data_IF_762270157649
#
_entry.id   IF_762270157649
#
_cell.length_a   1.000
_cell.length_b   1.000
_cell.length_c   1.000
_cell.angle_alpha   90.00
_cell.angle_beta   90.00
_cell.angle_gamma   90.00
#
_symmetry.space_group_name_H-M   'P 1'
#
loop_
_entity.id
_entity.type
_entity.pdbx_description
1 polymer ?
#
# COMPACT_ATOMS: atom_id res chain seq x y z
N UNK A 1 -15.39 -7.24 -0.83
CA UNK A 1 -16.23 -8.80 -1.29
C UNK A 1 -15.32 -9.88 -1.48
N UNK A 2 -15.25 -10.94 -0.48
CA UNK A 2 -14.74 -11.92 -0.82
C UNK A 2 -15.37 -13.18 -0.49
N UNK A 3 -15.19 -14.61 -1.57
CA UNK A 3 -15.56 -15.51 -1.84
C UNK A 3 -14.28 -16.47 -1.79
N UNK A 4 -14.38 -17.45 -0.85
CA UNK A 4 -13.72 -18.55 -0.60
C UNK A 4 -14.22 -19.79 -0.64
N UNK A 5 -13.57 -20.99 -1.29
CA UNK A 5 -14.19 -22.24 -1.13
C UNK A 5 -12.58 -23.26 -0.39
N UNK A 6 -12.89 -24.04 0.05
CA UNK A 6 -12.16 -25.42 0.50
C UNK A 6 -12.63 -26.56 0.51
N UNK A 7 -11.64 -27.48 0.32
CA UNK A 7 -12.22 -29.18 -0.20
C UNK A 7 -10.57 -29.87 0.74
N UNK A 8 -11.41 -30.61 1.27
CA UNK A 8 -10.14 -31.95 1.78
C UNK A 8 -10.28 -33.29 0.88
N UNK A 9 -9.33 -33.67 0.12
CA UNK A 9 -9.25 -35.15 -0.51
C UNK A 9 -8.29 -35.87 0.62
N UNK A 10 -8.42 -36.50 1.26
CA UNK A 10 -7.61 -37.26 2.01
C UNK A 10 -6.81 -36.47 2.20
N UNK A 11 -5.43 -36.53 2.36
CA UNK A 11 -4.10 -36.55 2.97
C UNK A 11 -3.73 -34.48 2.02
N UNK A 12 -5.06 -34.27 1.19
CA UNK A 12 -4.63 -32.97 0.89
C UNK A 12 -5.75 -32.11 0.71
N UNK A 13 -5.63 -30.60 1.04
CA UNK A 13 -6.61 -29.06 1.55
C UNK A 13 -5.90 -28.87 0.12
N UNK A 14 -7.31 -28.39 -0.40
CA UNK A 14 -7.13 -27.43 -1.52
C UNK A 14 -8.12 -26.12 -1.23
N UNK A 15 -7.30 -25.17 -1.34
CA UNK A 15 -8.30 -23.52 -1.08
C UNK A 15 -8.66 -22.30 -2.16
N UNK A 16 -9.16 -21.92 -2.54
CA UNK A 16 -9.17 -20.73 -3.90
C UNK A 16 -10.52 -20.06 -3.22
N UNK A 17 -10.04 -18.68 -3.95
CA UNK A 17 -11.09 -17.82 -3.80
C UNK A 17 -10.56 -16.59 -4.94
N UNK A 18 -11.93 -15.93 -4.72
CA UNK A 18 -11.39 -14.39 -5.30
C UNK A 18 -12.20 -13.18 -4.16
N UNK A 19 -11.54 -12.02 -4.57
CA UNK A 19 -11.40 -10.56 -3.43
C UNK A 19 -11.80 -9.88 -4.34
N UNK A 20 -12.44 -8.98 -3.94
CA UNK A 20 -12.85 -7.62 -4.83
C UNK A 20 -13.03 -6.64 -3.33
N UNK A 21 -11.74 -5.75 -4.00
CA UNK A 21 -11.87 -4.41 -2.75
C UNK A 21 -11.56 -3.26 -3.49
N UNK A 22 -12.66 -1.73 -3.16
CA UNK A 22 -12.21 -0.56 -3.06
C UNK A 22 -11.57 -0.12 -2.02
N UNK A 23 -10.84 0.63 -2.48
CA UNK A 23 -10.10 1.40 -1.61
C UNK A 23 -10.27 3.42 -1.80
N UNK A 24 -10.03 3.72 -1.15
CA UNK A 24 -10.71 5.07 -1.11
C UNK A 24 -9.81 6.29 -0.15
N UNK A 25 -8.82 7.47 -0.83
CA UNK A 25 -7.93 8.34 -0.04
C UNK A 25 -8.61 9.62 -0.13
N UNK A 26 -9.40 10.21 0.86
CA UNK A 26 -9.50 11.79 0.72
C UNK A 26 -8.98 11.87 2.02
N UNK A 27 -8.73 13.37 1.75
CA UNK A 27 -8.39 14.82 2.24
C UNK A 27 -8.93 15.59 1.93
N UNK A 28 -9.33 16.44 3.00
CA UNK A 28 -10.16 17.51 3.19
C UNK A 28 -9.37 19.21 3.71
N UNK A 29 -9.76 20.03 2.92
CA UNK A 29 -9.29 21.03 3.68
C UNK A 29 -9.47 21.17 5.10
N UNK A 30 -8.37 21.75 5.74
CA UNK A 30 -8.67 22.05 7.29
C UNK A 30 -9.30 23.27 7.58
N UNK A 31 -9.27 23.76 9.05
CA UNK A 31 -10.50 25.02 9.37
C UNK A 31 -9.15 26.30 8.82
N UNK A 32 -10.36 27.25 7.93
CA UNK A 32 -9.33 28.43 7.20
C UNK A 32 -8.07 28.96 8.52
N UNK A 33 -8.87 28.81 9.63
CA UNK A 33 -7.94 29.88 10.63
C UNK A 33 -6.07 28.85 10.79
N UNK A 34 -6.04 27.77 10.19
CA UNK A 34 -4.82 26.20 10.25
C UNK A 34 -4.13 26.69 9.26
N UNK A 35 -4.69 27.29 8.07
CA UNK A 35 -3.70 27.30 7.16
C UNK A 35 -3.66 29.31 6.72
N UNK A 36 -4.44 29.97 7.06
CA UNK A 36 -4.29 31.37 6.93
C UNK A 36 -3.14 32.21 7.23
N UNK A 37 -2.63 33.61 6.79
CA UNK A 37 -2.17 34.07 7.21
C UNK A 37 -2.58 35.16 7.91
N UNK A 38 -2.13 35.13 9.25
CA UNK A 38 -2.03 35.82 10.16
C UNK A 38 -1.86 37.27 10.27
N UNK A 39 -2.29 38.43 10.99
CA UNK A 39 -2.02 39.59 10.78
C UNK A 39 -0.48 40.20 10.70
N UNK A 40 0.57 39.41 11.29
CA UNK A 40 1.98 39.32 10.89
C UNK A 40 2.61 38.51 9.97
N UNK A 41 3.09 39.68 9.01
CA UNK A 41 3.64 39.19 7.45
C UNK A 41 5.06 38.15 7.45
N UNK A 42 5.71 38.53 8.81
CA UNK A 42 7.08 37.91 9.17
C UNK A 42 6.81 36.43 9.84
N UNK A 43 5.62 35.96 9.95
CA UNK A 43 5.56 34.68 10.88
C UNK A 43 4.55 33.90 9.90
N UNK A 44 5.16 32.42 9.66
CA UNK A 44 4.59 31.13 9.13
C UNK A 44 2.99 31.42 8.77
N UNK A 45 2.06 30.77 8.49
CA UNK A 45 0.50 30.96 8.04
C UNK A 45 0.34 29.74 9.01
N UNK A 46 -0.96 29.70 9.63
CA UNK A 46 -1.40 28.67 10.46
C UNK A 46 -1.49 28.68 11.76
N UNK A 47 -1.33 27.43 12.41
CA UNK A 47 -1.11 27.06 13.67
C UNK A 47 0.61 26.60 14.04
N UNK A 48 0.59 27.02 14.97
CA UNK A 48 2.15 27.12 15.31
C UNK A 48 2.57 25.27 15.72
N UNK A 49 1.65 24.11 16.07
CA UNK A 49 2.11 23.14 15.83
C UNK A 49 1.73 22.36 14.40
N UNK A 50 1.38 22.96 13.64
CA UNK A 50 1.49 22.12 12.34
C UNK A 50 0.24 22.63 11.54
N UNK A 51 0.77 23.45 9.93
CA UNK A 51 -0.22 23.84 9.33
C UNK A 51 -1.14 22.83 9.10
N UNK A 52 -2.67 23.66 8.66
CA UNK A 52 -3.80 22.31 8.50
C UNK A 52 -3.57 22.33 6.65
N UNK A 53 -4.10 21.59 6.30
CA UNK A 53 -3.89 21.17 4.45
C UNK A 53 -4.93 22.65 4.17
N UNK A 54 -4.32 23.15 2.97
CA UNK A 54 -5.42 24.09 2.28
C UNK A 54 -6.11 23.80 1.35
N UNK A 55 -7.15 24.10 0.60
CA UNK A 55 -7.99 24.21 -0.58
C UNK A 55 -7.14 23.55 -1.59
N UNK A 56 -5.86 23.26 -1.70
CA UNK A 56 -5.32 23.19 -3.01
C UNK A 56 -4.19 21.82 -2.45
N UNK A 57 -4.21 21.49 -1.34
CA UNK A 57 -4.19 20.38 -1.10
C UNK A 57 -5.35 18.98 -0.48
N UNK A 58 -5.89 19.28 -0.99
CA UNK A 58 -7.03 18.18 -0.91
C UNK A 58 -7.17 17.16 -2.26
N UNK A 59 -6.98 15.83 -1.96
CA UNK A 59 -6.98 14.74 -2.68
C UNK A 59 -8.60 14.02 -2.47
N UNK A 60 -8.81 13.15 -3.88
CA UNK A 60 -9.68 12.22 -3.69
C UNK A 60 -10.05 11.35 -5.01
N UNK A 61 -9.33 10.09 -4.06
CA UNK A 61 -8.26 9.25 -4.77
C UNK A 61 -9.32 7.95 -4.57
N UNK A 62 -9.25 6.67 -5.65
CA UNK A 62 -10.27 5.52 -5.47
C UNK A 62 -9.51 4.86 -6.52
N UNK A 63 -9.06 2.97 -5.96
CA UNK A 63 -8.50 2.23 -6.56
C UNK A 63 -9.46 0.61 -6.43
N UNK A 64 -10.13 0.06 -7.56
CA UNK A 64 -10.51 -1.34 -7.46
C UNK A 64 -9.38 -2.48 -7.61
N UNK A 65 -9.48 -3.34 -6.48
CA UNK A 65 -8.75 -4.03 -7.01
C UNK A 65 -9.62 -5.37 -7.02
N UNK A 66 -8.89 -6.21 -7.80
CA UNK A 66 -9.58 -7.64 -7.89
C UNK A 66 -8.65 -9.31 -7.94
N UNK A 67 -8.62 -10.04 -6.97
CA UNK A 67 -7.82 -10.94 -7.03
C UNK A 67 -8.15 -12.55 -6.46
N UNK A 68 -7.74 -13.02 -7.49
CA UNK A 68 -7.91 -14.58 -7.29
C UNK A 68 -6.73 -15.56 -6.54
N UNK A 69 -7.02 -16.54 -5.78
CA UNK A 69 -5.73 -17.08 -5.28
C UNK A 69 -5.93 -18.47 -5.27
N UNK A 70 -5.28 -19.86 -5.47
CA UNK A 70 -5.33 -21.05 -4.64
C UNK A 70 -3.80 -21.39 -4.41
N UNK A 71 -4.59 -22.24 -3.14
CA UNK A 71 -3.36 -23.37 -2.09
C UNK A 71 -3.79 -24.43 -2.69
N UNK A 72 -2.81 -24.85 -2.19
CA UNK A 72 -2.81 -26.93 -2.09
C UNK A 72 -1.57 -26.85 -0.83
N UNK A 73 -2.27 -27.43 0.41
CA UNK A 73 -1.79 -28.16 1.62
C UNK A 73 -1.93 -29.53 1.58
N UNK A 74 -0.27 -30.69 1.38
CA UNK A 74 -0.29 -31.83 0.77
C UNK A 74 0.68 -32.76 2.05
N UNK A 75 0.09 -33.82 2.61
CA UNK A 75 0.22 -34.60 3.28
C UNK A 75 1.11 -35.70 2.56
N UNK A 76 2.34 -35.95 2.26
CA UNK A 76 3.08 -37.20 1.35
C UNK A 76 3.37 -38.25 2.57
N UNK A 77 2.61 -39.05 2.90
CA UNK A 77 2.75 -40.05 4.14
C UNK A 77 2.51 -39.47 5.65
N UNK A 78 3.83 -39.93 6.42
CA UNK A 78 3.65 -39.48 7.64
C UNK A 78 4.78 -38.59 7.84
N UNK A 79 5.51 -38.37 7.10
CA UNK A 79 6.82 -37.35 7.33
C UNK A 79 7.36 -36.11 6.68
N UNK A 80 6.56 -36.35 5.37
CA UNK A 80 6.37 -34.87 4.42
C UNK A 80 5.35 -33.93 4.03
N UNK A 81 5.58 -32.90 4.37
CA UNK A 81 4.33 -31.95 4.22
C UNK A 81 5.08 -30.94 3.27
N UNK A 82 3.69 -30.19 2.31
CA UNK A 82 4.14 -28.69 1.46
C UNK A 82 3.45 -28.24 1.46
N UNK A 83 3.32 -26.86 0.90
CA UNK A 83 2.52 -26.33 1.08
C UNK A 83 2.99 -25.32 -0.16
N UNK A 84 2.13 -25.08 -0.93
CA UNK A 84 1.94 -24.46 -2.27
C UNK A 84 1.07 -23.22 -2.35
N UNK A 85 0.94 -22.26 -2.86
CA UNK A 85 -0.39 -21.40 -2.79
C UNK A 85 0.37 -19.92 -3.91
N UNK A 86 -0.35 -19.70 -4.48
CA UNK A 86 -0.11 -18.48 -5.83
C UNK A 86 -1.75 -17.57 -5.26
N UNK A 87 -1.08 -16.45 -6.01
CA UNK A 87 -2.31 -15.50 -5.73
C UNK A 87 -1.81 -14.30 -6.85
N UNK A 88 -2.52 -13.97 -7.65
CA UNK A 88 -2.69 -12.75 -8.30
C UNK A 88 -3.85 -11.75 -8.17
N UNK A 89 -3.21 -10.51 -7.97
CA UNK A 89 -4.15 -9.44 -7.98
C UNK A 89 -4.16 -8.40 -9.25
N UNK A 90 -4.97 -7.70 -9.37
CA UNK A 90 -5.19 -6.69 -10.74
C UNK A 90 -5.76 -5.68 -9.99
N UNK A 91 -5.08 -4.43 -9.98
CA UNK A 91 -5.15 -3.19 -9.77
C UNK A 91 -5.13 -2.24 -10.80
N UNK A 92 -6.07 -1.06 -10.58
CA UNK A 92 -7.01 -0.58 -11.89
C UNK A 92 -5.75 0.46 -12.36
N UNK A 93 -5.08 0.93 -11.28
CA UNK A 93 -4.51 2.07 -11.98
C UNK A 93 -3.06 1.70 -11.85
N UNK A 94 -2.50 0.41 -11.56
CA UNK A 94 -0.76 -0.01 -12.42
C UNK A 94 -0.78 -1.47 -12.75
N UNK A 95 -1.86 -2.28 -12.96
CA UNK A 95 -2.02 -3.26 -13.57
C UNK A 95 -1.83 -4.56 -12.46
N UNK A 96 -1.10 -5.98 -13.10
CA UNK A 96 -1.47 -7.07 -12.15
C UNK A 96 0.04 -7.47 -11.94
N UNK A 97 0.13 -8.08 -10.67
CA UNK A 97 1.17 -8.49 -9.87
C UNK A 97 0.73 -10.15 -9.85
N UNK A 98 1.50 -10.96 -9.53
CA UNK A 98 1.54 -12.79 -9.17
C UNK A 98 2.59 -12.65 -7.88
N UNK A 99 2.35 -13.69 -6.83
CA UNK A 99 2.73 -14.00 -5.95
C UNK A 99 2.23 -15.31 -5.88
N UNK A 100 3.72 -16.27 -4.81
CA UNK A 100 3.58 -17.10 -4.97
C UNK A 100 4.58 -17.76 -3.84
N UNK A 101 4.39 -19.04 -2.66
CA UNK A 101 4.96 -19.60 -2.21
C UNK A 101 4.46 -20.81 -2.29
N UNK A 102 5.98 -21.29 -1.90
CA UNK A 102 6.16 -22.62 -1.73
C UNK A 102 6.97 -23.25 -0.16
N UNK A 103 6.35 -24.18 0.51
CA UNK A 103 6.83 -24.37 1.71
C UNK A 103 7.42 -26.15 1.86
N UNK A 104 8.29 -26.55 2.55
CA UNK A 104 7.77 -27.94 2.89
C UNK A 104 8.55 -28.43 4.30
N UNK A 105 8.23 -29.30 4.66
CA UNK A 105 8.82 -29.64 6.05
C UNK A 105 8.66 -31.26 6.08
N UNK A 106 9.79 -31.66 6.75
CA UNK A 106 10.58 -33.57 6.45
C UNK A 106 10.51 -33.66 7.64
N UNK A 107 10.23 -34.53 7.92
CA UNK A 107 10.45 -35.14 9.65
C UNK A 107 11.33 -36.24 9.53
N UNK A 108 12.89 -36.16 10.18
CA UNK A 108 13.59 -37.25 10.19
C UNK A 108 13.38 -38.23 11.25
N UNK A 109 12.94 -37.29 12.03
CA UNK A 109 12.46 -38.57 13.80
C UNK A 109 11.46 -37.59 14.45
N UNK A 110 11.08 -38.23 15.26
CA UNK A 110 10.28 -37.24 16.04
C UNK A 110 10.37 -35.94 17.04
N UNK A 111 11.91 -36.61 17.08
CA UNK A 111 12.65 -35.51 17.84
C UNK A 111 12.78 -33.89 17.19
N UNK A 112 13.01 -34.37 15.61
CA UNK A 112 14.20 -33.51 14.57
C UNK A 112 13.16 -33.53 13.08
N UNK A 113 12.60 -32.31 12.78
CA UNK A 113 12.48 -31.78 11.57
C UNK A 113 12.78 -30.88 11.28
N UNK A 114 12.73 -30.74 9.63
CA UNK A 114 13.51 -29.76 8.87
C UNK A 114 12.29 -28.97 8.28
N UNK A 115 12.26 -27.92 8.10
CA UNK A 115 11.45 -26.74 7.06
C UNK A 115 12.30 -25.88 6.29
N UNK A 116 11.57 -25.27 5.30
CA UNK A 116 12.07 -24.23 4.41
C UNK A 116 10.74 -23.96 3.66
N UNK A 117 11.21 -22.46 3.22
CA UNK A 117 10.16 -22.18 2.59
C UNK A 117 10.58 -20.67 1.47
N UNK A 118 9.96 -20.81 0.55
CA UNK A 118 10.30 -19.36 -0.53
C UNK A 118 9.03 -18.67 -0.77
N UNK A 119 9.24 -17.61 -0.88
CA UNK A 119 8.13 -16.58 -1.64
C UNK A 119 8.51 -15.61 -1.98
N UNK A 120 7.61 -15.47 -3.12
CA UNK A 120 7.69 -13.52 -3.45
C UNK A 120 6.63 -13.21 -3.08
N UNK A 121 6.72 -11.47 -2.76
CA UNK A 121 5.70 -10.63 -2.39
C UNK A 121 5.55 -9.58 -3.08
N UNK A 122 4.73 -8.51 -3.33
CA UNK A 122 4.98 -7.21 -3.53
C UNK A 122 4.22 -6.60 -2.73
N UNK A 123 4.30 -5.12 -2.73
CA UNK A 123 3.72 -4.01 -2.16
C UNK A 123 2.72 -2.83 -2.80
N UNK A 124 2.13 -3.18 -3.19
CA UNK A 124 1.26 -1.66 -3.87
C UNK A 124 1.37 -0.44 -3.25
N UNK A 125 2.12 0.80 -3.89
CA UNK A 125 1.82 2.09 -3.96
C UNK A 125 0.13 2.14 -2.84
N UNK A 126 0.15 2.96 -1.37
CA UNK A 126 -0.90 3.38 -1.20
C UNK A 126 -1.58 4.39 -1.41
N UNK A 127 -2.88 4.29 -1.86
CA UNK A 127 -3.43 5.81 -2.10
C UNK A 127 -2.72 6.88 -1.42
N UNK A 128 -2.57 7.16 -0.41
CA UNK A 128 -1.30 8.39 0.57
C UNK A 128 -0.55 8.51 -0.06
N UNK A 129 0.23 7.58 -0.34
CA UNK A 129 1.64 7.85 -0.86
C UNK A 129 1.27 8.53 -2.29
N UNK A 130 0.29 8.21 -3.21
CA UNK A 130 0.27 8.92 -4.69
C UNK A 130 -0.42 10.12 -4.35
N UNK A 131 -1.42 10.14 -3.76
CA UNK A 131 -1.92 11.26 -3.65
C UNK A 131 -1.86 12.50 -2.44
N UNK A 132 -0.90 12.05 -1.66
CA UNK A 132 -1.11 13.37 -0.14
C UNK A 132 -0.34 14.51 -0.77
N UNK A 133 -0.94 15.75 -0.91
CA UNK A 133 -0.22 17.09 -0.89
C UNK A 133 -0.11 17.65 0.65
N UNK A 134 0.40 18.58 0.73
CA UNK A 134 0.84 19.44 1.59
C UNK A 134 1.75 20.66 1.21
N UNK A 135 0.78 22.03 1.87
CA UNK A 135 1.59 23.30 1.79
C UNK A 135 2.20 23.68 3.25
N UNK A 136 3.47 23.98 3.48
CA UNK A 136 4.11 24.58 4.65
C UNK A 136 4.44 25.46 4.31
N UNK A 137 4.96 26.31 5.74
CA UNK A 137 5.65 27.85 5.92
C UNK A 137 6.48 27.66 7.03
N UNK A 138 7.83 28.28 5.96
CA UNK A 138 8.66 28.26 7.38
C UNK A 138 9.58 29.12 6.63
N UNK A 139 11.33 29.19 7.28
CA UNK A 139 12.37 29.99 7.30
C UNK A 139 12.92 29.33 6.26
N UNK A 140 13.72 30.07 5.33
CA UNK A 140 14.83 29.46 4.76
C UNK A 140 16.13 29.67 5.66
N UNK A 141 17.38 28.79 4.60
CA UNK A 141 18.63 29.27 5.24
C UNK A 141 18.99 31.03 5.70
N UNK A 142 18.64 31.84 4.99
CA UNK A 142 18.86 33.04 4.86
C UNK A 142 17.46 33.99 6.23
N UNK A 143 16.89 33.46 6.72
CA UNK A 143 15.43 33.49 7.84
C UNK A 143 14.72 34.34 7.07
N UNK A 144 14.01 33.95 5.76
CA UNK A 144 13.54 35.06 5.01
C UNK A 144 11.96 33.56 5.16
N UNK A 145 11.17 34.10 5.36
CA UNK A 145 9.49 32.94 5.33
C UNK A 145 9.72 32.89 3.56
N UNK A 146 9.46 31.32 3.84
CA UNK A 146 8.93 30.69 2.51
C UNK A 146 8.11 29.61 2.51
N UNK A 147 7.34 29.14 1.33
CA UNK A 147 6.39 28.54 1.60
C UNK A 147 7.09 27.57 0.52
N UNK A 148 7.04 25.73 0.87
CA UNK A 148 7.12 24.68 0.41
C UNK A 148 5.57 23.98 0.23
N UNK A 149 5.71 23.15 -0.74
CA UNK A 149 4.67 22.23 -0.98
C UNK A 149 5.55 21.26 -1.34
N UNK A 150 4.44 19.75 -0.60
CA UNK A 150 4.93 18.31 -1.01
C UNK A 150 3.60 18.00 -2.26
N UNK A 151 4.36 17.36 -3.18
CA UNK A 151 3.62 17.65 -4.47
C UNK A 151 3.07 15.62 -4.12
N UNK A 152 2.03 15.81 -4.83
CA UNK A 152 1.60 14.48 -5.43
C UNK A 152 2.36 13.45 -6.99
N UNK A 153 2.62 12.94 -6.78
CA UNK A 153 3.26 11.96 -7.93
C UNK A 153 2.38 12.64 -9.29
N UNK A 154 1.11 12.46 -9.45
CA UNK A 154 0.06 13.12 -9.82
C UNK A 154 0.12 14.70 -10.28
N UNK A 155 0.59 15.46 -9.47
CA UNK A 155 0.29 16.53 -9.83
C UNK A 155 0.95 17.17 -10.94
N UNK A 156 1.03 17.96 -12.08
CA UNK A 156 1.17 18.56 -12.97
C UNK A 156 2.59 19.08 -13.23
N UNK A 157 2.61 19.74 -11.71
CA UNK A 157 4.17 20.71 -11.52
C UNK A 157 5.05 19.47 -10.91
N UNK A 158 5.00 18.47 -10.53
CA UNK A 158 5.45 17.29 -9.86
C UNK A 158 6.28 16.44 -11.40
N UNK A 159 5.21 16.01 -12.30
CA UNK A 159 5.31 15.67 -13.56
C UNK A 159 6.75 16.40 -14.33
N UNK A 160 6.13 17.92 -14.60
CA UNK A 160 7.61 18.99 -15.24
C UNK A 160 8.95 18.73 -14.31
N UNK A 161 8.94 18.35 -13.02
CA UNK A 161 10.10 18.17 -12.60
C UNK A 161 10.59 17.10 -12.08
N UNK A 162 9.56 15.87 -13.32
CA UNK A 162 10.37 14.67 -13.39
C UNK A 162 10.22 13.03 -12.48
N UNK A 163 8.80 13.97 -11.74
CA UNK A 163 8.39 12.53 -10.85
C UNK A 163 7.70 11.30 -11.84
N UNK A 164 7.80 10.28 -11.37
CA UNK A 164 7.05 9.12 -11.96
C UNK A 164 5.96 8.89 -11.12
N UNK A 165 5.89 8.08 -12.21
CA UNK A 165 4.43 6.69 -10.94
C UNK A 165 5.15 5.84 -10.33
N UNK A 166 4.59 5.61 -8.71
CA UNK A 166 4.94 5.11 -7.70
C UNK A 166 4.77 3.40 -8.82
N UNK A 167 6.34 2.57 -8.05
CA UNK A 167 5.98 1.39 -9.05
C UNK A 167 5.56 0.12 -7.64
N UNK A 168 5.13 -0.92 -7.77
CA UNK A 168 5.13 -1.95 -6.79
C UNK A 168 6.59 -2.12 -6.35
N UNK A 169 6.34 -2.27 -4.87
CA UNK A 169 7.49 -3.06 -4.34
C UNK A 169 7.86 -4.39 -3.55
#
# INVERSE_FOLDING_TARGET
MNLDLSRVFGAHTFATGVEFRHETFETGAGDPASYAAGPYTDRPTGSQAGGGLTPQDTADLDRDVSSVYASLSSQWGEKFTTDIAARYEHYDDFGGELTGKLAARYEFAPAFALRGSVSNNFRAPSLSQIGFESTSTGYDASGQLTQGRLLSVNNPVARALGAQDLDPE
#
